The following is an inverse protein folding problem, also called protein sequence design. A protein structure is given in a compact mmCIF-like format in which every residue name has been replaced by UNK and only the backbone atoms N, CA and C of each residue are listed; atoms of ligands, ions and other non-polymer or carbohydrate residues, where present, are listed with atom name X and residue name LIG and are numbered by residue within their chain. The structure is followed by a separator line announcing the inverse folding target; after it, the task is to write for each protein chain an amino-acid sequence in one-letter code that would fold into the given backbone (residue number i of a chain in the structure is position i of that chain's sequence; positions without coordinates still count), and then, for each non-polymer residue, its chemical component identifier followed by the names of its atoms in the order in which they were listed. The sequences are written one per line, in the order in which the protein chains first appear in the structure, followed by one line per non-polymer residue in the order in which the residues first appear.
data_IF_642382617253
#
_entry.id   IF_642382617253
#
_cell.length_a   1.000
_cell.length_b   1.000
_cell.length_c   1.000
_cell.angle_alpha   90.00
_cell.angle_beta   90.00
_cell.angle_gamma   90.00
#
_symmetry.space_group_name_H-M   'P 1'
#
loop_
_entity.id
_entity.type
_entity.pdbx_description
1 polymer ?
#
# COMPACT_ATOMS: atom_id res chain seq x y z
N UNK A 1 25.79 -1.19 0.47
CA UNK A 1 24.61 -0.06 0.37
C UNK A 1 25.61 1.44 0.03
N UNK A 2 25.43 1.80 -1.58
CA UNK A 2 25.71 3.27 -1.95
C UNK A 2 25.59 4.34 -0.80
N UNK A 3 26.09 5.75 -0.93
CA UNK A 3 25.36 6.51 -0.28
C UNK A 3 24.13 7.11 -0.93
N UNK A 4 23.72 7.13 -2.54
CA UNK A 4 22.09 7.03 -2.94
C UNK A 4 21.52 6.65 -2.01
N UNK A 5 21.22 5.05 -2.37
CA UNK A 5 20.54 4.31 -1.56
C UNK A 5 20.36 4.54 -0.27
N UNK A 6 21.56 4.94 0.61
CA UNK A 6 21.17 5.67 1.79
C UNK A 6 20.28 6.82 1.85
N UNK A 7 20.80 7.45 1.17
CA UNK A 7 19.77 9.24 1.11
C UNK A 7 18.44 8.77 0.60
N UNK A 8 18.15 7.41 -0.39
CA UNK A 8 17.24 6.86 -0.80
C UNK A 8 15.95 6.32 0.18
N UNK A 9 16.86 5.33 1.20
CA UNK A 9 15.80 5.60 2.30
C UNK A 9 15.99 6.15 3.43
N UNK A 10 16.18 7.19 4.20
CA UNK A 10 16.40 8.27 4.44
C UNK A 10 15.39 9.20 4.04
N UNK A 11 15.16 9.15 2.86
CA UNK A 11 13.48 9.68 2.58
C UNK A 11 12.80 9.45 2.23
N UNK A 12 12.32 7.91 2.22
CA UNK A 12 11.39 7.02 2.64
C UNK A 12 10.43 7.09 3.95
N UNK A 13 12.20 7.29 5.32
CA UNK A 13 11.89 7.34 6.75
C UNK A 13 11.14 8.24 6.74
N UNK A 14 11.28 9.68 6.30
CA UNK A 14 11.20 11.01 6.49
C UNK A 14 9.36 11.39 6.06
N UNK A 15 8.80 10.60 4.35
CA UNK A 15 7.51 10.28 4.19
C UNK A 15 7.07 9.30 5.30
N UNK A 16 7.76 8.53 5.73
CA UNK A 16 6.54 7.59 6.71
C UNK A 16 6.14 8.21 7.78
N UNK A 17 6.97 9.21 8.74
CA UNK A 17 7.24 9.97 9.42
C UNK A 17 6.35 10.78 9.44
N UNK A 18 5.42 11.41 8.33
CA UNK A 18 4.89 12.88 8.60
C UNK A 18 3.87 12.65 8.08
N UNK A 19 2.57 11.31 7.89
CA UNK A 19 1.62 11.08 7.25
C UNK A 19 0.76 9.98 8.19
N UNK A 20 1.84 9.20 8.94
CA UNK A 20 1.26 8.65 9.75
C UNK A 20 1.42 8.78 11.03
N UNK A 21 0.37 8.86 12.62
CA UNK A 21 0.46 9.05 13.87
C UNK A 21 1.31 7.63 14.21
N UNK A 22 1.05 6.46 13.59
CA UNK A 22 1.03 5.19 14.11
C UNK A 22 2.58 4.39 13.74
N UNK A 23 3.08 4.96 12.35
CA UNK A 23 4.09 4.78 11.93
C UNK A 23 5.52 5.00 12.95
N UNK A 24 5.51 6.20 14.13
CA UNK A 24 6.52 6.01 14.45
C UNK A 24 6.49 5.07 15.75
N UNK A 25 5.53 4.46 16.14
CA UNK A 25 5.25 4.01 16.54
C UNK A 25 5.58 1.88 16.37
N UNK A 26 4.99 1.45 15.27
CA UNK A 26 5.43 0.74 14.53
C UNK A 26 7.11 0.59 14.67
N UNK A 27 7.52 0.98 13.94
CA UNK A 27 8.79 1.15 13.67
C UNK A 27 10.13 0.94 14.97
N UNK A 28 9.69 1.95 15.93
CA UNK A 28 10.49 1.52 16.98
C UNK A 28 10.40 -0.13 17.67
N UNK A 29 8.83 -0.72 17.56
CA UNK A 29 8.98 -2.39 17.47
C UNK A 29 9.25 -3.20 16.16
N UNK A 30 9.47 -2.69 15.42
CA UNK A 30 10.19 -3.29 14.51
C UNK A 30 11.79 -3.61 14.70
N UNK A 31 12.23 -4.95 14.58
CA UNK A 31 13.60 -5.50 14.27
C UNK A 31 14.61 -3.69 13.49
N UNK A 32 15.53 -3.53 13.84
CA UNK A 32 16.52 -2.91 13.05
C UNK A 32 16.86 -2.86 11.52
N UNK A 33 17.12 -4.24 11.42
CA UNK A 33 16.96 -4.83 10.33
C UNK A 33 16.18 -4.75 9.17
N UNK A 34 14.31 -4.40 9.86
CA UNK A 34 12.97 -4.28 8.71
C UNK A 34 12.80 -3.13 8.42
N UNK A 35 13.56 -1.62 9.34
CA UNK A 35 13.13 -0.12 9.35
C UNK A 35 13.24 0.29 8.03
N UNK A 36 14.32 -0.18 7.10
CA UNK A 36 14.73 0.30 6.26
C UNK A 36 13.61 -0.25 4.99
N UNK A 37 13.59 -1.63 4.37
CA UNK A 37 12.61 -2.10 3.74
C UNK A 37 10.79 -1.64 4.24
N UNK A 38 10.82 -1.25 5.07
CA UNK A 38 9.26 -1.26 5.73
C UNK A 38 8.86 0.20 5.21
N UNK A 39 10.23 1.00 5.40
CA UNK A 39 9.91 2.11 5.24
C UNK A 39 10.21 2.54 3.66
N UNK A 40 10.54 2.07 2.88
CA UNK A 40 10.38 2.01 1.19
C UNK A 40 8.92 1.31 0.58
N UNK A 41 8.62 0.60 1.25
CA UNK A 41 7.13 -0.27 1.20
C UNK A 41 6.02 0.80 1.19
N UNK A 42 6.28 0.93 2.93
CA UNK A 42 5.06 2.43 3.32
C UNK A 42 5.28 3.93 2.31
N UNK A 43 6.53 4.18 2.10
CA UNK A 43 6.26 5.26 1.16
C UNK A 43 5.64 5.38 -0.18
N UNK A 44 5.84 3.85 -1.00
CA UNK A 44 5.39 3.57 -2.01
C UNK A 44 3.61 3.51 -1.76
N UNK A 45 3.62 2.71 -0.72
CA UNK A 45 2.08 2.62 -0.83
C UNK A 45 1.29 3.86 -0.66
N UNK A 46 2.40 4.59 0.26
CA UNK A 46 1.30 6.28 0.91
C UNK A 46 1.58 7.09 -0.92
N UNK A 47 2.45 7.23 -1.70
CA UNK A 47 2.85 7.73 -2.64
C UNK A 47 1.84 7.35 -3.82
N UNK A 48 1.15 6.06 -3.67
CA UNK A 48 0.12 5.49 -4.35
C UNK A 48 -1.70 5.87 -4.30
N UNK A 49 -1.70 5.77 -2.76
CA UNK A 49 -2.94 6.79 -2.21
C UNK A 49 -2.78 7.81 -2.27
N UNK A 50 -1.85 8.55 -2.20
CA UNK A 50 -1.98 10.52 -2.43
C UNK A 50 -2.34 10.55 -3.50
N UNK A 51 -1.75 10.13 -4.67
CA UNK A 51 -2.13 10.31 -5.99
C UNK A 51 -3.35 9.75 -6.24
N UNK A 52 -4.07 8.36 -5.54
CA UNK A 52 -5.19 8.25 -5.68
C UNK A 52 -6.36 9.42 -5.12
N UNK A 53 -6.13 10.15 -3.77
CA UNK A 53 -7.40 10.47 -3.17
C UNK A 53 -6.92 12.16 -2.94
N UNK A 54 -5.63 12.37 -3.51
CA UNK A 54 -5.30 14.13 -2.88
C UNK A 54 -5.26 14.81 -4.19
N UNK A 55 -5.01 16.21 -3.59
CA UNK A 55 -4.61 17.43 -4.81
C UNK A 55 -5.99 17.55 -5.40
N UNK A 56 -5.25 18.18 -6.53
CA UNK A 56 -6.90 18.59 -7.61
C UNK A 56 -6.52 17.97 -9.31
N UNK A 57 -5.83 16.78 -8.88
CA UNK A 57 -5.91 16.02 -10.29
C UNK A 57 -7.22 15.39 -10.50
N UNK A 58 -7.76 15.37 -11.68
CA UNK A 58 -8.64 14.62 -12.83
C UNK A 58 -8.88 13.17 -12.43
N UNK A 59 -9.58 12.44 -12.95
CA UNK A 59 -9.52 11.03 -12.04
C UNK A 59 -8.66 10.52 -13.53
N UNK A 60 -8.90 10.91 -14.84
CA UNK A 60 -7.92 10.33 -15.61
C UNK A 60 -6.31 10.52 -15.54
N UNK A 61 -5.81 11.96 -14.99
CA UNK A 61 -4.42 11.65 -14.46
C UNK A 61 -3.94 11.30 -13.29
N UNK A 62 -5.02 10.62 -12.42
CA UNK A 62 -4.71 9.74 -11.15
C UNK A 62 -4.32 8.51 -11.79
N UNK A 63 -5.69 8.11 -12.51
CA UNK A 63 -5.08 6.66 -13.24
C UNK A 63 -3.61 6.58 -14.17
N UNK A 64 -3.47 7.86 -15.08
CA UNK A 64 -2.01 7.98 -15.65
C UNK A 64 -0.83 7.87 -14.88
N UNK A 65 -1.24 8.39 -13.27
CA UNK A 65 0.25 8.36 -12.23
C UNK A 65 0.37 6.99 -11.59
N UNK A 66 -0.82 6.48 -11.33
CA UNK A 66 -0.90 5.33 -10.98
C UNK A 66 -0.28 4.21 -12.02
N UNK A 67 -0.67 4.14 -13.54
CA UNK A 67 0.09 3.22 -14.25
C UNK A 67 1.64 3.84 -14.64
N UNK A 68 1.87 5.02 -14.07
CA UNK A 68 3.62 5.58 -14.41
C UNK A 68 4.34 4.60 -13.09
N UNK A 69 3.75 4.79 -12.13
CA UNK A 69 3.57 3.64 -10.43
C UNK A 69 3.64 2.34 -11.08
N UNK A 70 2.89 1.56 -12.00
CA UNK A 70 3.21 0.24 -12.25
C UNK A 70 4.20 0.10 -13.49
N UNK A 71 4.55 0.87 -14.31
CA UNK A 71 5.65 1.02 -15.25
C UNK A 71 6.94 1.10 -14.42
N UNK A 72 7.29 1.86 -13.35
CA UNK A 72 8.24 1.88 -12.43
C UNK A 72 8.44 0.26 -11.73
N UNK A 73 7.45 -0.39 -11.75
CA UNK A 73 7.47 -1.55 -10.77
C UNK A 73 7.74 -2.77 -12.12
N UNK A 74 7.53 -2.59 -13.28
CA UNK A 74 7.79 -3.80 -14.18
C UNK A 74 9.57 -3.09 -14.25
N UNK A 75 10.03 -2.05 -14.63
CA UNK A 75 11.06 -1.75 -14.84
C UNK A 75 12.23 -2.35 -13.29
N UNK A 76 11.89 -2.10 -12.25
CA UNK A 76 12.46 -3.25 -11.77
C UNK A 76 12.16 -4.34 -11.34
N UNK A 77 11.56 -5.24 -11.92
CA UNK A 77 11.22 -6.41 -12.03
C UNK A 77 12.44 -7.15 -13.26
N UNK A 78 12.51 -6.43 -14.58
CA UNK A 78 13.61 -6.28 -15.22
C UNK A 78 14.76 -6.22 -14.81
N UNK A 79 15.01 -5.87 -13.37
CA UNK A 79 16.34 -5.05 -13.06
C UNK A 79 16.53 -4.04 -13.14
N UNK A 80 16.45 -2.78 -13.71
CA UNK A 80 16.45 -1.72 -13.44
C UNK A 80 16.08 -0.87 -12.16
N UNK A 81 16.46 0.37 -12.03
CA UNK A 81 16.02 1.37 -11.32
C UNK A 81 15.53 2.72 -11.72
N UNK A 82 14.53 2.84 -11.60
CA UNK A 82 13.47 3.78 -11.85
C UNK A 82 14.24 4.95 -11.14
N UNK A 83 14.76 6.63 -12.31
CA UNK A 83 14.13 7.57 -11.20
C UNK A 83 14.06 8.12 -10.13
N UNK A 84 15.05 8.63 -8.80
CA UNK A 84 13.81 8.90 -7.81
C UNK A 84 13.86 8.29 -6.38
N UNK A 85 14.27 8.82 -5.64
CA UNK A 85 14.46 8.55 -3.68
C UNK A 85 13.55 7.24 -3.77
N UNK A 86 12.15 7.30 -3.98
CA UNK A 86 11.30 6.05 -3.44
C UNK A 86 11.73 4.92 -4.16
N UNK A 87 11.86 4.98 -5.82
CA UNK A 87 12.17 3.84 -6.50
C UNK A 87 13.48 3.37 -6.13
N UNK A 88 14.16 4.20 -6.03
CA UNK A 88 15.85 3.87 -5.64
C UNK A 88 15.96 2.93 -4.24
N UNK A 89 15.01 3.12 -3.41
CA UNK A 89 14.99 2.25 -2.03
C UNK A 89 14.10 1.17 -2.39
N UNK A 90 12.95 1.05 -3.22
CA UNK A 90 12.32 0.21 -3.71
C UNK A 90 12.93 -1.05 -3.88
N UNK A 91 13.65 -0.55 -5.02
CA UNK A 91 14.72 -1.71 -5.93
C UNK A 91 15.36 -2.08 -5.28
N UNK A 92 16.23 -1.59 -3.95
CA UNK A 92 17.76 -2.25 -3.52
C UNK A 92 16.26 -3.13 -2.69
N UNK A 93 15.16 -2.94 -1.91
CA UNK A 93 14.70 -3.15 -1.15
C UNK A 93 13.88 -4.98 -1.38
N UNK A 94 13.56 -4.40 -2.85
CA UNK A 94 13.17 -5.81 -3.76
C UNK A 94 14.06 -6.56 -3.96
N UNK A 95 15.02 -6.29 -4.76
CA UNK A 95 16.49 -7.44 -4.74
C UNK A 95 17.02 -7.93 -3.87
N UNK A 96 17.60 -7.37 -2.21
CA UNK A 96 18.03 -7.44 -0.98
C UNK A 96 17.28 -8.57 -0.86
N UNK A 97 15.70 -8.67 -0.54
CA UNK A 97 14.96 -9.39 -0.17
C UNK A 97 14.31 -10.75 -0.83
N UNK A 98 14.28 -10.54 -2.09
CA UNK A 98 13.47 -10.97 -3.16
C UNK A 98 12.34 -11.01 -2.85
N UNK A 99 11.39 -9.87 -2.95
CA UNK A 99 10.00 -9.55 -2.84
C UNK A 99 9.38 -9.77 -3.70
N UNK A 100 8.64 -10.75 -3.87
CA UNK A 100 7.73 -10.53 -4.90
C UNK A 100 7.27 -8.98 -5.26
N UNK A 101 6.77 -8.52 -6.66
CA UNK A 101 5.97 -7.46 -7.02
C UNK A 101 4.74 -7.69 -7.34
N UNK A 102 4.08 -9.04 -7.13
CA UNK A 102 2.86 -8.79 -7.44
C UNK A 102 2.00 -8.09 -6.12
N UNK A 103 2.14 -8.28 -4.93
CA UNK A 103 1.56 -7.50 -4.01
C UNK A 103 1.54 -5.69 -3.93
N UNK A 104 2.36 -5.20 -4.63
CA UNK A 104 2.91 -3.91 -4.85
C UNK A 104 1.81 -3.53 -5.99
N UNK A 105 1.84 -4.54 -6.97
CA UNK A 105 0.63 -4.72 -8.33
C UNK A 105 -0.45 -4.36 -7.34
N UNK A 106 -1.00 -5.41 -6.93
CA UNK A 106 -1.98 -5.41 -6.47
C UNK A 106 -2.56 -4.76 -5.48
N UNK A 107 -1.98 -3.32 -4.22
CA UNK A 107 -2.04 -2.20 -4.42
C UNK A 107 -2.29 -1.18 -4.89
N UNK A 108 -1.90 -1.34 -5.85
CA UNK A 108 -1.62 -0.06 -7.33
C UNK A 108 -2.89 -0.51 -8.02
N UNK A 109 -3.66 -1.19 -7.98
CA UNK A 109 -4.82 -1.67 -8.74
C UNK A 109 -6.19 -1.69 -7.64
N UNK A 110 -6.04 -1.12 -6.20
CA UNK A 110 -6.73 -0.78 -5.30
C UNK A 110 -6.54 0.28 -5.59
N UNK A 111 -6.16 1.51 -5.85
CA UNK A 111 -6.07 2.40 -5.82
C UNK A 111 -6.55 3.01 -6.87
N UNK A 112 -6.37 2.55 -8.12
CA UNK A 112 -7.05 2.64 -9.54
C UNK A 112 -8.20 2.10 -9.37
N UNK A 113 -9.09 1.51 -8.49
CA UNK A 113 -10.45 0.68 -8.12
C UNK A 113 -10.83 2.50 -7.00
N UNK A 114 -10.50 2.25 -6.22
CA UNK A 114 -10.83 3.65 -5.51
C UNK A 114 -11.17 5.50 -6.33
N UNK A 115 -10.36 5.56 -7.39
CA UNK A 115 -10.40 6.71 -8.49
C UNK A 115 -11.75 6.44 -8.87
N UNK A 116 -12.36 5.16 -9.12
CA UNK A 116 -13.76 5.25 -10.00
C UNK A 116 -14.50 4.47 -9.46
N UNK A 117 -14.91 3.78 -8.21
CA UNK A 117 -15.44 2.82 -7.25
C UNK A 117 -15.59 4.09 -6.19
N UNK A 118 -16.98 4.53 -5.72
CA UNK A 118 -17.55 5.03 -4.64
C UNK A 118 -18.53 4.23 -3.61
N UNK A 119 -18.89 2.94 -4.11
CA UNK A 119 -19.70 1.75 -3.65
C UNK A 119 -19.74 0.63 -4.19
N UNK A 120 -19.91 -0.18 -3.00
CA UNK A 120 -20.22 -1.39 -3.15
C UNK A 120 -21.39 -2.39 -2.76
N UNK A 121 -21.53 -2.66 -3.97
CA UNK A 121 -22.88 -4.06 -3.83
C UNK A 121 -23.01 -4.76 -2.96
N UNK A 122 -22.20 -5.92 -2.83
CA UNK A 122 -22.12 -6.53 -1.77
C UNK A 122 -20.71 -6.71 -0.71
N UNK A 123 -20.82 -7.63 0.20
CA UNK A 123 -19.56 -8.05 0.77
C UNK A 123 -18.37 -8.50 0.28
N UNK A 124 -19.05 -9.16 -0.80
CA UNK A 124 -17.79 -10.22 -1.59
C UNK A 124 -16.85 -9.35 -2.43
N UNK A 125 -17.38 -8.17 -2.96
CA UNK A 125 -16.95 -7.07 -3.57
C UNK A 125 -16.21 -6.38 -2.61
N UNK A 126 -16.50 -5.80 -1.54
CA UNK A 126 -15.90 -5.35 -0.48
C UNK A 126 -14.70 -6.10 -0.36
N UNK A 127 -14.83 -7.54 -0.11
CA UNK A 127 -13.64 -8.32 0.68
C UNK A 127 -12.72 -8.56 -0.73
N UNK A 128 -13.43 -8.56 -1.83
CA UNK A 128 -11.77 -8.56 -3.02
C UNK A 128 -11.49 -7.57 -3.02
N UNK A 129 -11.90 -5.73 -2.48
CA UNK A 129 -11.16 -5.21 -2.14
C UNK A 129 -10.15 -4.90 -1.55
N UNK A 130 -10.29 -5.35 -0.12
CA UNK A 130 -9.76 -5.57 0.88
C UNK A 130 -8.12 -6.87 0.59
N UNK A 131 -9.04 -7.68 -0.71
CA UNK A 131 -7.62 -8.41 -1.13
C UNK A 131 -6.35 -7.76 -1.77
N UNK A 132 -6.98 -6.85 -2.39
CA UNK A 132 -5.85 -6.17 -3.24
C UNK A 132 -5.36 -4.62 -1.96
N UNK A 133 -6.31 -4.05 -1.03
CA UNK A 133 -5.96 -2.70 -0.48
C UNK A 133 -5.44 -3.48 0.74
N UNK A 134 -4.91 -4.43 1.35
CA UNK A 134 -4.95 -4.60 2.73
C UNK A 134 -3.72 -5.64 2.69
N UNK A 135 -4.28 -7.06 2.47
CA UNK A 135 -3.34 -8.07 2.46
C UNK A 135 -2.17 -8.39 1.73
N UNK A 136 -1.94 -7.78 0.51
CA UNK A 136 -0.44 -7.41 0.30
C UNK A 136 0.40 -7.21 1.61
N UNK A 137 -0.23 -5.62 2.11
CA UNK A 137 1.03 -5.32 3.35
C UNK A 137 1.22 -6.48 4.00
N UNK A 138 0.47 -7.20 4.30
CA UNK A 138 0.58 -8.58 5.41
C UNK A 138 1.34 -9.25 4.73
N UNK A 139 1.62 -9.76 3.61
CA UNK A 139 2.21 -10.54 2.97
C UNK A 139 3.76 -10.15 3.09
N UNK A 140 3.81 -8.68 2.25
CA UNK A 140 5.19 -7.95 2.18
C UNK A 140 5.81 -8.30 3.54
N UNK A 141 5.31 -7.74 4.57
CA UNK A 141 5.71 -7.97 5.67
C UNK A 141 6.52 -9.08 6.34
N UNK A 142 5.53 -10.33 5.92
CA UNK A 142 5.83 -11.87 6.09
C UNK A 142 7.11 -12.20 5.81
N UNK A 143 7.53 -11.50 4.12
CA UNK A 143 8.41 -12.13 3.24
C UNK A 143 9.47 -10.99 3.84
N UNK A 144 9.54 -10.34 4.33
CA UNK A 144 10.26 -9.38 4.81
C UNK A 144 11.15 -10.14 5.70
N UNK A 145 9.94 -10.40 6.74
CA UNK A 145 10.46 -11.52 7.91
C UNK A 145 11.05 -12.73 8.20
N UNK A 146 11.10 -13.06 7.00
CA UNK A 146 10.90 -14.65 6.32
C UNK A 146 10.20 -15.89 7.13
N UNK A 147 9.18 -15.52 7.11
CA UNK A 147 7.71 -15.98 8.00
C UNK A 147 6.96 -16.19 7.00
N UNK A 148 6.66 -15.87 5.68
CA UNK A 148 5.52 -16.25 5.05
C UNK A 148 5.27 -17.42 4.05
N UNK A 149 4.87 -18.65 5.12
CA UNK A 149 4.08 -20.10 5.43
C UNK A 149 3.01 -19.73 4.43
N UNK A 150 2.17 -20.59 4.11
CA UNK A 150 1.14 -20.74 3.62
C UNK A 150 0.05 -20.33 4.70
N UNK A 151 0.10 -21.32 5.82
CA UNK A 151 -0.48 -20.88 7.11
C UNK A 151 -1.06 -19.22 7.80
N UNK A 152 0.98 -18.52 7.49
CA UNK A 152 0.59 -17.43 8.01
C UNK A 152 0.05 -16.70 7.15
N UNK A 153 0.61 -16.79 5.89
CA UNK A 153 -0.46 -15.81 5.02
C UNK A 153 -1.53 -15.84 5.21
N UNK A 154 -2.54 -16.80 5.05
CA UNK A 154 -3.47 -17.06 5.49
C UNK A 154 -4.30 -16.23 6.77
N UNK A 155 -3.57 -16.19 7.66
CA UNK A 155 -3.75 -15.94 9.04
C UNK A 155 -3.64 -14.36 8.50
N UNK A 156 -2.61 -13.70 8.07
CA UNK A 156 -2.04 -12.55 7.79
C UNK A 156 -3.32 -11.86 6.96
N UNK A 157 -3.84 -12.32 6.11
CA UNK A 157 -4.91 -11.72 5.06
C UNK A 157 -5.93 -11.67 5.93
N UNK A 158 -6.29 -12.33 7.17
CA UNK A 158 -7.44 -12.56 7.68
C UNK A 158 -7.37 -11.27 8.84
N UNK A 159 -6.28 -10.98 9.09
CA UNK A 159 -6.09 -10.17 10.54
C UNK A 159 -5.93 -8.14 9.13
N UNK A 160 -5.69 -8.57 8.28
CA UNK A 160 -5.22 -7.82 7.31
C UNK A 160 -6.88 -6.78 6.57
N UNK A 161 -7.43 -7.68 6.19
CA UNK A 161 -8.80 -7.86 5.95
C UNK A 161 -9.48 -7.43 7.39
N UNK A 162 -9.72 -7.97 8.44
CA UNK A 162 -10.42 -7.49 9.31
C UNK A 162 -10.00 -6.09 9.93
N UNK A 163 -8.77 -5.33 9.95
CA UNK A 163 -8.29 -4.07 10.37
C UNK A 163 -8.75 -3.22 9.16
N UNK A 164 -8.69 -4.08 8.40
CA UNK A 164 -9.41 -2.64 6.80
C UNK A 164 -10.88 -2.55 7.44
N UNK A 165 -11.65 -3.41 7.36
CA UNK A 165 -13.04 -3.46 7.52
C UNK A 165 -13.43 -2.68 8.88
N UNK A 166 -12.38 -2.75 10.42
CA UNK A 166 -12.38 -1.89 11.48
C UNK A 166 -12.37 -0.18 10.66
N UNK A 167 -11.24 0.21 9.66
CA UNK A 167 -11.00 1.36 9.40
C UNK A 167 -12.40 1.86 8.62
N UNK A 168 -12.90 1.29 7.82
CA UNK A 168 -14.19 1.84 7.14
C UNK A 168 -14.85 2.39 8.44
N UNK A 169 -15.48 1.33 8.57
CA UNK A 169 -15.96 1.57 10.20
C UNK A 169 -16.02 2.95 11.43
N UNK A 170 -14.75 3.10 11.07
CA UNK A 170 -13.86 4.28 12.31
C UNK A 170 -14.41 5.49 11.46
N UNK A 171 -13.85 5.32 9.75
CA UNK A 171 -13.84 6.60 9.11
C UNK A 171 -15.04 6.89 8.13
N UNK A 172 -15.83 6.19 8.77
CA UNK A 172 -17.25 6.61 8.28
C UNK A 172 -18.07 7.51 7.46
N UNK A 173 -18.05 8.34 8.32
CA UNK A 173 -18.29 9.72 8.15
C UNK A 173 -17.34 10.72 7.50
N UNK A 174 -15.69 10.64 7.89
CA UNK A 174 -14.97 11.38 6.56
C UNK A 174 -14.98 11.18 5.48
N UNK A 175 -14.97 9.44 5.39
CA UNK A 175 -15.16 9.16 4.07
C UNK A 175 -16.01 9.48 2.69
N UNK A 176 -17.16 9.66 3.58
CA UNK A 176 -18.37 9.72 2.82
C UNK A 176 -18.26 11.42 2.81
N UNK A 177 -17.41 12.00 4.30
CA UNK A 177 -17.81 14.07 3.80
C UNK A 177 -16.51 14.42 2.71
N UNK A 178 -15.77 13.94 3.01
CA UNK A 178 -14.60 14.33 1.97
C UNK A 178 -13.74 13.72 0.67
N UNK A 179 -14.37 12.04 0.88
CA UNK A 179 -13.73 11.47 -0.67
C UNK A 179 -15.19 11.40 -1.25
N UNK A 180 -16.33 10.98 -0.91
CA UNK A 180 -17.54 10.26 -1.35
C UNK A 180 -17.71 9.32 -1.54
N UNK A 181 -17.09 8.43 -0.16
CA UNK A 181 -17.01 7.08 -0.85
C UNK A 181 -18.15 6.43 0.26
N UNK A 182 -18.85 4.99 0.13
CA UNK A 182 -19.38 4.48 1.34
C UNK A 182 -18.62 2.70 0.62
N UNK A 183 -17.98 2.61 2.32
CA UNK A 183 -17.67 1.02 1.67
C UNK A 183 -18.77 -0.14 2.64
N UNK A 184 -19.89 0.87 3.53
CA UNK A 184 -20.91 -0.33 3.46
C UNK A 184 -21.34 -0.90 2.48
N UNK A 185 -21.42 -2.17 2.58
CA UNK A 185 -22.38 -2.94 1.29
C UNK A 185 -23.53 -2.70 1.21
N UNK A 186 -23.78 -2.34 -0.14
CA UNK A 186 -25.37 -1.56 -0.60
C UNK A 186 -26.19 -2.94 -0.20
N UNK A 187 -26.27 -4.18 -0.31
CA UNK A 187 -27.36 -5.09 0.57
C UNK A 187 -27.56 -5.27 1.61
N UNK A 188 -26.48 -4.78 2.46
CA UNK A 188 -26.49 -4.90 4.12
C UNK A 188 -27.11 -3.74 4.13
N UNK A 189 -26.56 -2.40 4.19
CA UNK A 189 -27.66 -1.19 3.89
C UNK A 189 -29.65 -0.99 3.85
N UNK A 190 -29.26 -2.12 2.98
CA UNK A 190 -31.04 -2.48 2.72
C UNK A 190 -31.69 -3.20 3.85
N UNK A 191 -30.64 -4.08 4.37
CA UNK A 191 -31.89 -5.03 5.29
C UNK A 191 -32.24 -4.36 6.87
#
# INVERSE_FOLDING_TARGET
MTTETRAAYAWCRDQARRHYENFPVASRLLPARLRQPVSALYAFARSADDLADEGELTPQQRLEALDAMAAALDTIDRGGTPDGPLYAALADTVRRHRLPLAPLHDLLSAFRQDVTTTRYADFDALMDYCRRSANPVGRLLLKLDGSATPPNLALSDAVCSALQLVNFLQDLARDVAELGRIYLPQDEMRR
#
